data_IF_456086641963
#
_entry.id   IF_456086641963
#
_cell.length_a   1.000
_cell.length_b   1.000
_cell.length_c   1.000
_cell.angle_alpha   90.00
_cell.angle_beta   90.00
_cell.angle_gamma   90.00
#
_symmetry.space_group_name_H-M   'P 1'
#
loop_
_entity.id
_entity.type
_entity.pdbx_description
1 polymer ?
#
# COMPACT_ATOMS: atom_id res chain seq x y z
N UNK A 1 4.61 -10.07 -17.13
CA UNK A 1 4.37 -9.52 -16.52
C UNK A 1 4.72 -7.64 -17.46
N UNK A 2 3.70 -6.56 -17.05
CA UNK A 2 4.75 -5.52 -18.46
C UNK A 2 5.39 -5.20 -17.31
N UNK A 3 6.15 -4.12 -18.02
CA UNK A 3 7.54 -3.41 -17.26
C UNK A 3 6.24 -1.62 -16.16
N UNK A 4 5.15 -1.70 -16.78
CA UNK A 4 4.31 -0.79 -15.96
C UNK A 4 3.67 -1.53 -14.56
N UNK A 5 3.15 -2.58 -14.91
CA UNK A 5 2.67 -3.40 -13.85
C UNK A 5 3.70 -2.52 -12.69
N UNK A 6 5.01 -3.79 -13.14
CA UNK A 6 6.11 -3.84 -11.96
C UNK A 6 6.54 -2.31 -11.54
N UNK A 7 6.44 -1.32 -12.33
CA UNK A 7 6.71 0.02 -11.92
C UNK A 7 5.58 0.59 -10.60
N UNK A 8 4.02 0.15 -10.92
CA UNK A 8 2.65 0.53 -9.95
C UNK A 8 3.04 -0.05 -9.45
N UNK A 9 3.54 -1.58 -8.93
CA UNK A 9 3.40 -2.49 -7.77
C UNK A 9 4.59 -1.85 -7.02
N UNK A 10 5.70 -1.57 -7.64
CA UNK A 10 6.89 -0.83 -6.55
C UNK A 10 6.32 0.95 -5.90
N UNK A 11 5.57 1.28 -6.75
CA UNK A 11 5.31 2.77 -6.51
C UNK A 11 3.81 2.49 -5.21
N UNK A 12 3.11 1.93 -5.58
CA UNK A 12 1.84 1.37 -4.60
C UNK A 12 2.64 0.95 -3.33
N UNK A 13 3.82 0.04 -3.18
CA UNK A 13 4.10 -0.34 -1.83
C UNK A 13 4.85 0.65 -1.54
N UNK A 14 5.48 1.48 -1.97
CA UNK A 14 6.31 2.94 -1.59
C UNK A 14 5.19 4.23 -0.72
N UNK A 15 4.51 3.94 -1.48
CA UNK A 15 3.37 4.87 -1.19
C UNK A 15 2.68 4.68 0.24
N UNK A 16 2.40 3.08 0.06
CA UNK A 16 1.82 2.15 1.39
C UNK A 16 2.89 2.56 2.76
N UNK A 17 4.25 2.48 2.42
CA UNK A 17 5.00 2.54 3.55
C UNK A 17 5.14 3.61 3.62
N UNK A 18 5.11 4.97 3.17
CA UNK A 18 5.02 6.36 3.27
C UNK A 18 3.63 6.96 4.67
N UNK A 19 2.46 6.00 4.14
CA UNK A 19 1.35 5.89 4.60
C UNK A 19 1.56 5.26 6.25
N UNK A 20 2.05 4.18 5.96
CA UNK A 20 2.57 3.71 7.46
C UNK A 20 3.27 4.33 8.47
N UNK A 21 4.45 4.99 7.62
CA UNK A 21 5.44 5.51 8.54
C UNK A 21 4.27 7.33 9.15
N UNK A 22 3.76 7.50 7.90
CA UNK A 22 2.71 9.17 8.85
C UNK A 22 2.12 8.29 9.47
N UNK A 23 0.93 7.20 9.53
CA UNK A 23 0.62 6.72 10.87
C UNK A 23 1.62 6.48 12.28
N UNK A 24 2.44 5.82 12.16
CA UNK A 24 3.34 6.03 13.53
C UNK A 24 3.76 7.71 13.83
N UNK A 25 4.03 8.16 12.67
CA UNK A 25 4.47 9.61 13.21
C UNK A 25 2.75 10.52 13.82
N UNK A 26 2.10 10.38 13.37
CA UNK A 26 1.04 10.91 13.81
C UNK A 26 0.20 10.30 15.32
N UNK A 27 0.88 9.00 15.51
CA UNK A 27 0.39 8.10 16.48
C UNK A 27 1.54 8.85 17.79
N UNK A 28 2.67 9.12 17.29
CA UNK A 28 3.89 9.53 18.16
C UNK A 28 3.40 11.05 18.72
N UNK A 29 3.04 11.98 17.71
CA UNK A 29 2.89 13.12 17.80
C UNK A 29 1.24 13.91 18.81
N UNK A 30 0.81 12.12 18.82
CA UNK A 30 -0.80 12.28 20.07
C UNK A 30 -1.78 12.75 19.47
N UNK A 31 -1.76 12.24 17.58
CA UNK A 31 -2.90 13.42 16.50
C UNK A 31 -4.01 12.23 16.96
N UNK A 32 -4.57 12.66 16.45
CA UNK A 32 -6.70 12.28 16.41
C UNK A 32 -6.27 10.96 16.14
N UNK A 33 -6.83 9.11 16.89
CA UNK A 33 -6.75 7.96 16.62
C UNK A 33 -7.17 7.50 15.53
N UNK A 34 -8.20 8.94 14.98
CA UNK A 34 -8.77 8.52 13.86
C UNK A 34 -7.97 8.57 12.51
N UNK A 35 -7.31 9.65 12.85
CA UNK A 35 -6.19 9.77 11.54
C UNK A 35 -4.98 8.90 11.50
N UNK A 36 -4.35 8.68 12.46
CA UNK A 36 -3.85 7.01 12.88
C UNK A 36 -4.40 5.86 11.68
N UNK A 37 -5.40 5.45 12.23
CA UNK A 37 -6.12 4.23 12.05
C UNK A 37 -6.28 4.53 10.22
N UNK A 38 -6.73 5.40 9.79
CA UNK A 38 -7.16 5.93 8.90
C UNK A 38 -6.10 5.89 7.67
N UNK A 39 -4.93 6.13 8.26
CA UNK A 39 -3.59 6.39 7.52
C UNK A 39 -2.73 4.72 7.35
N UNK A 40 -3.47 4.05 8.16
CA UNK A 40 -2.73 2.42 8.87
C UNK A 40 -3.72 1.80 7.69
N UNK A 41 -4.90 1.89 7.49
CA UNK A 41 -6.16 1.22 6.84
C UNK A 41 -5.09 1.24 5.43
N UNK A 42 -5.50 2.60 5.24
CA UNK A 42 -4.96 3.38 3.55
C UNK A 42 -3.20 2.00 3.43
N UNK A 43 -2.59 2.35 4.25
CA UNK A 43 -1.29 1.58 4.01
C UNK A 43 -1.24 0.12 3.75
N UNK A 44 -2.36 -0.17 4.24
CA UNK A 44 -2.10 -1.60 4.72
C UNK A 44 -2.93 -2.25 2.80
N UNK A 45 -3.91 -1.33 2.51
CA UNK A 45 -4.52 -1.22 1.15
C UNK A 45 -3.75 -1.10 -0.02
N UNK A 46 -2.64 -0.33 0.40
CA UNK A 46 -1.52 0.11 -0.80
C UNK A 46 -0.83 -1.01 -1.06
N UNK A 47 -0.17 -1.93 0.30
CA UNK A 47 0.82 -2.63 0.45
C UNK A 47 0.53 -4.11 -0.04
N UNK A 48 -0.96 -4.29 0.22
CA UNK A 48 -1.66 -5.81 -0.01
C UNK A 48 -2.34 -5.68 -1.37
N UNK A 49 -3.47 -4.99 -1.18
CA UNK A 49 -4.49 -5.27 -2.20
C UNK A 49 -4.03 -5.18 -3.93
N UNK A 50 -3.42 -3.97 -3.85
CA UNK A 50 -2.98 -3.81 -5.18
C UNK A 50 -1.71 -4.63 -5.76
N UNK A 51 -0.76 -4.90 -4.80
CA UNK A 51 -0.01 -5.88 -5.49
C UNK A 51 -0.58 -6.97 -5.74
N UNK A 52 -1.04 -7.98 -4.51
CA UNK A 52 -1.92 -9.14 -4.53
C UNK A 52 -2.84 -9.42 -5.99
N UNK A 53 -3.45 -7.96 -6.24
CA UNK A 53 -4.50 -8.40 -7.26
C UNK A 53 -3.67 -8.00 -8.74
N UNK A 54 -2.40 -7.57 -8.61
CA UNK A 54 -1.65 -6.91 -10.16
C UNK A 54 -1.25 -9.13 -10.24
N UNK A 55 -0.42 -9.31 -9.07
CA UNK A 55 -0.04 -10.76 -8.95
C UNK A 55 -0.68 -11.80 -9.79
N UNK A 56 -1.99 -12.00 -9.09
CA UNK A 56 -3.13 -12.81 -8.93
C UNK A 56 -3.54 -12.24 -10.62
N UNK A 57 -3.86 -11.17 -11.11
CA UNK A 57 -4.28 -11.50 -12.29
C UNK A 57 -3.07 -11.55 -13.43
N UNK A 58 -1.98 -11.52 -13.22
CA UNK A 58 -0.97 -11.75 -13.89
C UNK A 58 -0.77 -13.56 -13.51
N UNK A 59 -0.85 -13.81 -13.04
CA UNK A 59 -0.99 -15.42 -12.50
C UNK A 59 -2.15 -15.97 -13.59
N UNK A 60 -3.53 -15.38 -13.36
CA UNK A 60 -4.31 -15.95 -14.30
C UNK A 60 -4.60 -16.34 -15.61
N UNK A 61 -3.56 -15.12 -16.17
CA UNK A 61 -3.16 -14.70 -17.60
C UNK A 61 -2.01 -15.31 -18.55
N UNK A 62 -1.06 -16.31 -17.05
CA UNK A 62 -0.10 -16.86 -17.29
C UNK A 62 -0.07 -18.36 -17.72
N UNK A 63 -1.71 -18.98 -17.03
CA UNK A 63 -2.47 -19.92 -17.95
C UNK A 63 -2.36 -20.03 -19.36
#
# INVERSE_FOLDING_TARGET
MTDTALIVTMASVFAGFACFTGSFLSFRLGKSPWLTWGLMAVAIALITVIPTTIAIFWATLAV
#
